data_IF_449621544839
#
_entry.id   IF_449621544839
#
_cell.length_a   1.000
_cell.length_b   1.000
_cell.length_c   1.000
_cell.angle_alpha   90.00
_cell.angle_beta   90.00
_cell.angle_gamma   90.00
#
_symmetry.space_group_name_H-M   'P 1'
#
loop_
_entity.id
_entity.type
_entity.pdbx_description
1 polymer ?
#
# COMPACT_ATOMS: atom_id res chain seq x y z
N UNK A 1 35.71 53.66 21.37
CA UNK A 1 35.72 53.15 22.37
C UNK A 1 34.20 52.36 22.92
N UNK A 2 34.45 51.12 22.20
CA UNK A 2 32.89 49.97 22.19
C UNK A 2 33.17 49.79 23.69
N UNK A 3 31.78 50.06 24.32
CA UNK A 3 32.13 50.11 25.74
C UNK A 3 31.55 48.75 26.15
N UNK A 4 32.63 48.32 26.88
CA UNK A 4 32.88 47.12 27.51
C UNK A 4 31.60 46.57 28.27
N UNK A 5 30.64 47.41 28.59
CA UNK A 5 29.08 46.65 29.28
C UNK A 5 28.46 46.40 28.09
N UNK A 6 28.56 46.78 26.85
CA UNK A 6 27.56 46.37 25.32
C UNK A 6 28.01 45.04 25.27
N UNK A 7 29.80 44.59 25.13
CA UNK A 7 29.87 43.21 25.31
C UNK A 7 29.46 42.31 25.92
N UNK A 8 29.32 42.33 27.17
CA UNK A 8 29.03 41.61 28.35
C UNK A 8 27.74 41.69 28.42
N UNK A 9 26.83 42.16 27.68
CA UNK A 9 25.08 42.51 27.10
C UNK A 9 25.10 41.53 26.29
N UNK A 10 25.64 41.39 25.26
CA UNK A 10 25.77 40.30 23.92
C UNK A 10 26.36 39.08 23.91
N UNK A 11 27.48 39.17 25.10
CA UNK A 11 28.27 37.56 24.99
C UNK A 11 27.36 36.45 25.00
N UNK A 12 26.41 36.22 26.37
CA UNK A 12 25.09 34.97 25.78
C UNK A 12 24.38 34.53 24.49
N UNK A 13 24.40 35.76 24.13
CA UNK A 13 23.73 35.91 22.87
C UNK A 13 24.36 34.98 21.74
N UNK A 14 25.51 35.90 21.62
CA UNK A 14 27.18 34.97 20.21
C UNK A 14 27.60 33.71 21.29
N UNK A 15 27.33 33.31 22.10
CA UNK A 15 27.45 32.10 22.69
C UNK A 15 26.84 30.93 22.17
N UNK A 16 25.26 31.42 22.40
CA UNK A 16 23.75 30.35 21.69
C UNK A 16 24.12 30.18 20.47
N UNK A 17 24.46 31.57 19.87
CA UNK A 17 24.24 31.79 18.19
C UNK A 17 25.85 30.77 18.06
N UNK A 18 27.03 30.54 17.92
CA UNK A 18 27.87 30.08 18.05
C UNK A 18 27.58 28.64 17.94
N UNK A 19 26.90 28.04 19.09
CA UNK A 19 26.53 26.76 19.71
C UNK A 19 26.00 26.04 18.27
N UNK A 20 24.87 26.94 17.89
CA UNK A 20 24.02 27.00 16.98
C UNK A 20 24.39 26.95 15.19
N UNK A 21 25.28 27.33 15.23
CA UNK A 21 26.17 26.90 13.68
C UNK A 21 27.26 25.85 13.98
N UNK A 22 27.63 25.72 15.33
CA UNK A 22 28.49 24.40 15.41
C UNK A 22 27.52 22.95 15.49
N UNK A 23 26.44 23.17 16.04
CA UNK A 23 25.44 21.99 15.31
C UNK A 23 25.08 21.66 14.60
N UNK A 24 24.69 22.56 13.19
CA UNK A 24 24.31 22.79 11.72
C UNK A 24 25.45 22.80 11.16
N UNK A 25 26.40 23.07 11.78
CA UNK A 25 27.72 22.44 10.43
C UNK A 25 28.36 20.64 10.70
N UNK A 26 28.17 20.59 12.31
CA UNK A 26 28.43 19.26 12.92
C UNK A 26 27.21 18.21 12.26
N UNK A 27 26.00 18.54 12.26
CA UNK A 27 25.01 17.91 11.42
C UNK A 27 25.17 18.23 9.98
N UNK A 28 24.94 18.82 9.08
CA UNK A 28 25.87 18.54 7.62
C UNK A 28 27.07 17.93 7.46
N UNK A 29 28.06 17.92 8.53
CA UNK A 29 28.91 16.72 8.13
C UNK A 29 28.83 15.75 8.46
N UNK A 30 27.62 15.24 9.30
CA UNK A 30 27.49 13.71 9.39
C UNK A 30 26.47 13.32 8.26
N UNK A 31 25.53 14.21 8.02
CA UNK A 31 24.53 13.86 6.67
C UNK A 31 25.87 13.59 5.51
N UNK A 32 26.33 14.45 5.38
CA UNK A 32 27.36 14.39 3.87
C UNK A 32 28.00 12.95 4.46
N UNK A 33 29.35 12.93 5.28
CA UNK A 33 29.08 11.38 5.92
C UNK A 33 28.20 9.92 5.43
N UNK A 34 26.96 10.45 6.30
CA UNK A 34 26.06 9.39 5.61
C UNK A 34 26.02 8.86 3.95
N UNK A 35 25.46 9.97 3.67
CA UNK A 35 25.42 9.87 1.90
C UNK A 35 26.39 9.26 1.19
N UNK A 36 27.79 10.03 1.65
CA UNK A 36 28.69 8.91 1.12
C UNK A 36 29.21 7.62 1.54
N UNK A 37 28.70 7.14 2.80
CA UNK A 37 28.55 5.94 2.78
C UNK A 37 27.74 5.12 2.12
N UNK A 38 26.32 5.25 2.49
CA UNK A 38 25.12 4.88 1.65
C UNK A 38 26.04 4.72 0.34
N UNK A 39 26.13 5.79 -0.26
CA UNK A 39 26.63 5.78 -2.21
C UNK A 39 27.81 4.60 -2.21
N UNK A 40 28.68 4.54 -1.36
CA UNK A 40 29.60 4.04 -1.37
C UNK A 40 29.95 2.62 -1.24
N UNK A 41 29.03 2.41 -0.28
CA UNK A 41 28.67 0.67 0.73
C UNK A 41 27.26 0.53 0.11
N UNK A 42 26.46 0.98 0.22
CA UNK A 42 25.28 -0.06 0.23
C UNK A 42 24.99 -0.01 -1.41
N UNK A 43 24.83 1.11 -1.93
CA UNK A 43 24.50 1.29 -3.09
C UNK A 43 25.27 0.00 -3.97
N UNK A 44 25.90 0.10 -4.07
CA UNK A 44 27.07 -1.14 -5.28
C UNK A 44 26.64 -2.83 -4.59
N UNK A 45 25.89 -2.43 -3.67
CA UNK A 45 25.35 -3.86 -3.27
C UNK A 45 24.11 -4.12 -2.93
N UNK A 46 23.50 -3.00 -3.07
CA UNK A 46 21.77 -3.47 -3.56
C UNK A 46 21.66 -3.42 -5.16
N UNK A 47 22.22 -2.47 -5.93
CA UNK A 47 22.12 -2.44 -6.98
C UNK A 47 22.89 -4.46 -7.42
N UNK A 48 23.54 -4.67 -7.17
CA UNK A 48 23.59 -6.14 -7.25
C UNK A 48 22.18 -6.97 -7.07
N UNK A 49 21.91 -6.18 -5.98
CA UNK A 49 20.92 -7.39 -5.44
C UNK A 49 19.75 -7.06 -6.28
N UNK A 50 19.05 -6.06 -6.84
CA UNK A 50 18.16 -5.51 -7.71
C UNK A 50 18.56 -6.10 -9.06
N UNK A 51 20.29 -6.05 -9.69
CA UNK A 51 20.00 -6.63 -10.94
C UNK A 51 19.82 -8.30 -10.97
N UNK A 52 19.75 -8.92 -9.77
CA UNK A 52 19.58 -10.29 -9.59
C UNK A 52 18.51 -11.01 -9.65
N UNK A 53 17.67 -9.88 -9.94
CA UNK A 53 16.36 -10.39 -9.25
C UNK A 53 15.28 -10.48 -10.38
N UNK A 54 14.52 -11.51 -10.41
CA UNK A 54 13.93 -12.01 -11.63
C UNK A 54 13.04 -10.65 -12.57
N UNK A 55 12.87 -10.37 -13.26
CA UNK A 55 11.72 -9.51 -13.77
C UNK A 55 10.26 -9.63 -13.30
N UNK A 56 9.96 -8.22 -12.73
CA UNK A 56 8.93 -8.10 -11.95
C UNK A 56 8.31 -8.42 -10.62
N UNK A 57 9.92 -8.87 -10.07
CA UNK A 57 10.34 -8.64 -8.45
C UNK A 57 10.03 -7.21 -8.30
N UNK A 58 9.42 -6.55 -6.68
CA UNK A 58 9.27 -5.58 -6.60
C UNK A 58 10.32 -5.34 -5.22
N UNK A 59 11.74 -5.06 -5.39
CA UNK A 59 12.69 -4.83 -3.98
C UNK A 59 11.66 -3.98 -3.79
N UNK A 60 12.43 -3.73 -2.12
CA UNK A 60 12.53 -2.32 -1.31
C UNK A 60 13.17 -1.52 -1.57
N UNK A 61 12.96 -0.17 -1.99
CA UNK A 61 13.42 0.85 -1.94
C UNK A 61 14.80 1.44 -1.12
N UNK A 62 16.20 1.63 -1.78
CA UNK A 62 16.90 1.80 -1.10
C UNK A 62 16.79 3.09 0.48
N UNK A 63 15.67 3.79 0.47
CA UNK A 63 15.93 4.48 1.91
C UNK A 63 14.91 3.37 2.57
N UNK A 64 14.13 2.23 2.06
CA UNK A 64 13.59 1.12 3.05
C UNK A 64 14.55 -0.05 3.31
N UNK A 65 15.19 0.33 2.54
CA UNK A 65 16.84 -0.87 2.93
C UNK A 65 17.77 -0.18 3.94
N UNK A 66 18.06 1.20 4.09
CA UNK A 66 18.66 2.23 4.17
C UNK A 66 17.96 1.77 6.16
N UNK A 67 16.87 1.71 6.26
CA UNK A 67 16.22 1.99 7.29
C UNK A 67 15.83 0.39 7.77
N UNK A 68 16.29 -0.39 7.28
CA UNK A 68 16.17 -1.58 8.18
C UNK A 68 16.98 -2.17 9.66
N UNK A 69 16.06 -2.55 10.07
CA UNK A 69 16.35 -2.64 11.96
C UNK A 69 17.97 -3.28 11.89
N UNK A 70 18.55 -4.72 10.92
CA UNK A 70 19.62 -4.79 10.86
C UNK A 70 20.84 -3.96 10.23
N UNK A 71 20.54 -2.85 9.62
CA UNK A 71 21.44 -2.45 8.68
C UNK A 71 21.90 -0.86 9.40
N UNK A 72 20.92 -0.38 10.39
CA UNK A 72 20.34 1.00 10.61
C UNK A 72 22.14 0.80 12.04
N UNK A 73 21.57 0.16 12.64
CA UNK A 73 22.81 0.65 13.59
C UNK A 73 24.38 0.47 13.10
N UNK A 74 24.45 -0.03 12.31
CA UNK A 74 26.09 -0.27 11.22
C UNK A 74 26.23 1.00 10.75
N UNK A 75 25.30 1.66 10.08
CA UNK A 75 25.60 2.89 9.25
C UNK A 75 25.49 4.18 10.53
N UNK A 76 24.72 3.49 11.75
CA UNK A 76 24.44 4.79 12.68
C UNK A 76 26.12 4.78 13.28
N UNK A 77 26.57 3.56 13.89
CA UNK A 77 27.97 3.37 14.55
C UNK A 77 29.10 4.02 13.43
N UNK A 78 29.47 3.80 12.34
CA UNK A 78 30.36 4.42 11.22
C UNK A 78 29.60 6.09 11.06
N UNK A 79 28.75 6.04 11.06
CA UNK A 79 28.47 8.27 11.11
C UNK A 79 29.22 8.91 12.22
N UNK A 80 28.96 8.15 13.56
CA UNK A 80 29.07 8.81 14.57
C UNK A 80 30.42 8.83 15.24
N UNK A 81 31.33 7.23 14.64
CA UNK A 81 32.67 7.11 15.55
C UNK A 81 33.72 7.75 14.38
N UNK A 82 33.14 8.11 13.06
CA UNK A 82 34.24 8.74 12.22
C UNK A 82 35.00 7.64 11.67
N UNK A 83 34.93 6.45 11.33
CA UNK A 83 35.95 5.20 11.36
C UNK A 83 36.02 5.17 9.78
N UNK A 84 37.57 5.51 9.48
CA UNK A 84 37.28 6.10 8.14
C UNK A 84 37.30 4.76 7.13
N UNK A 85 36.83 3.47 7.25
CA UNK A 85 36.29 2.68 6.18
C UNK A 85 36.01 1.32 6.87
N UNK A 86 34.72 0.57 6.40
CA UNK A 86 34.69 -0.72 6.52
C UNK A 86 35.58 -1.82 6.34
N UNK A 87 36.65 -1.62 7.33
CA UNK A 87 37.77 -2.60 7.21
C UNK A 87 37.52 -4.33 8.30
N UNK A 88 36.31 -4.38 8.28
CA UNK A 88 35.99 -5.87 8.33
C UNK A 88 35.53 -6.36 7.58
N UNK A 89 34.45 -6.09 6.18
CA UNK A 89 33.65 -6.82 5.34
C UNK A 89 32.60 -6.39 6.51
N UNK A 90 32.52 -5.80 7.12
CA UNK A 90 30.79 -5.71 7.68
C UNK A 90 29.50 -5.38 6.77
N UNK A 91 29.67 -4.88 5.98
CA UNK A 91 28.53 -4.66 4.93
C UNK A 91 28.82 -5.70 4.15
N UNK A 92 29.82 -6.45 3.56
CA UNK A 92 28.95 -7.79 2.62
C UNK A 92 28.97 -8.97 3.66
N UNK A 93 29.12 -9.02 4.78
CA UNK A 93 28.61 -10.02 5.87
C UNK A 93 27.10 -9.58 6.18
N UNK A 94 26.67 -8.71 6.08
CA UNK A 94 25.49 -8.33 6.28
C UNK A 94 24.96 -8.10 5.16
N UNK A 95 24.85 -7.94 3.92
CA UNK A 95 24.64 -8.30 2.46
C UNK A 95 24.61 -9.73 2.34
N UNK A 96 24.92 -10.42 2.78
CA UNK A 96 25.27 -12.08 2.62
C UNK A 96 24.01 -12.20 3.08
N UNK A 97 23.04 -11.82 4.30
CA UNK A 97 21.98 -12.28 4.49
C UNK A 97 20.97 -11.59 4.24
N UNK A 98 21.27 -10.61 3.11
CA UNK A 98 20.10 -9.77 2.64
C UNK A 98 18.81 -9.75 1.95
N UNK A 99 19.22 -11.22 1.48
CA UNK A 99 18.11 -11.88 0.91
C UNK A 99 16.64 -12.56 2.19
N UNK A 100 17.05 -12.71 3.25
CA UNK A 100 16.42 -12.71 4.65
C UNK A 100 15.95 -11.46 5.07
N UNK A 101 16.47 -10.40 4.76
CA UNK A 101 15.76 -9.57 5.03
C UNK A 101 14.70 -8.73 4.22
N UNK A 102 15.36 -8.99 3.31
CA UNK A 102 13.94 -8.89 2.05
C UNK A 102 12.61 -9.44 1.92
N UNK A 103 13.09 -10.73 2.61
CA UNK A 103 12.02 -12.12 2.64
C UNK A 103 10.92 -11.34 3.83
N UNK A 104 11.91 -11.40 5.02
CA UNK A 104 11.66 -10.44 6.58
C UNK A 104 10.25 -9.35 5.79
N UNK A 105 10.90 -8.42 5.16
CA UNK A 105 10.12 -6.85 4.89
C UNK A 105 9.15 -7.55 3.70
N UNK A 106 8.93 -8.28 2.91
CA UNK A 106 7.96 -8.48 1.93
C UNK A 106 7.05 -9.43 2.53
N UNK A 107 7.16 -10.36 3.84
CA UNK A 107 5.89 -10.78 4.36
C UNK A 107 5.37 -9.96 5.66
N UNK A 108 5.84 -9.04 5.80
CA UNK A 108 5.43 -7.71 6.82
C UNK A 108 4.57 -6.78 5.77
N UNK A 109 4.74 -6.83 4.92
CA UNK A 109 4.02 -5.94 3.96
C UNK A 109 2.57 -6.92 3.19
N UNK A 110 2.74 -8.11 3.05
CA UNK A 110 1.92 -9.29 2.67
C UNK A 110 1.08 -9.61 3.75
N UNK A 111 1.49 -9.38 4.88
CA UNK A 111 0.05 -9.51 6.20
C UNK A 111 -0.59 -8.19 6.44
N UNK A 112 -0.10 -7.36 5.67
CA UNK A 112 -0.79 -5.50 5.88
C UNK A 112 -1.96 -6.20 4.66
N UNK A 113 -1.81 -6.79 3.61
CA UNK A 113 -2.41 -7.06 2.59
C UNK A 113 -3.56 -8.25 3.11
N UNK A 114 -3.03 -9.18 3.65
CA UNK A 114 -3.73 -10.42 4.35
C UNK A 114 -4.86 -10.04 4.89
N UNK A 115 -4.10 -8.39 6.10
CA UNK A 115 -5.47 -7.95 6.77
C UNK A 115 -6.15 -7.31 6.38
N UNK A 116 -6.31 -6.94 5.11
CA UNK A 116 -6.97 -6.17 4.63
C UNK A 116 -8.20 -7.07 3.95
N UNK A 117 -7.66 -8.70 3.57
CA UNK A 117 -8.36 -9.29 2.85
C UNK A 117 -9.42 -9.77 3.92
N UNK A 118 -8.64 -10.48 5.50
CA UNK A 118 -9.84 -10.95 6.95
C UNK A 118 -10.44 -9.74 7.09
N UNK A 119 -10.64 -8.66 6.70
CA UNK A 119 -11.71 -7.71 7.04
C UNK A 119 -12.96 -7.15 5.92
N UNK A 120 -12.69 -7.99 4.93
CA UNK A 120 -13.58 -8.05 3.55
C UNK A 120 -15.00 -9.01 4.15
N UNK A 121 -15.71 -8.98 2.99
CA UNK A 121 -17.32 -9.79 3.21
C UNK A 121 -16.38 -11.12 3.13
N UNK A 122 -15.92 -10.84 2.16
CA UNK A 122 -15.79 -12.13 0.73
C UNK A 122 -15.04 -13.56 1.57
N UNK A 123 -13.90 -12.72 2.52
CA UNK A 123 -13.14 -13.79 3.37
C UNK A 123 -13.27 -13.79 4.98
N UNK A 124 -14.61 -13.18 5.19
CA UNK A 124 -15.17 -13.20 6.80
C UNK A 124 -15.22 -14.32 6.89
N UNK A 125 -14.68 -14.76 7.96
CA UNK A 125 -14.62 -15.77 8.72
C UNK A 125 -14.32 -17.66 7.38
N UNK A 126 -13.30 -17.09 6.45
CA UNK A 126 -12.84 -17.82 5.91
C UNK A 126 -10.80 -18.16 6.32
N UNK A 127 -10.98 -19.44 6.15
CA UNK A 127 -9.62 -19.77 5.66
C UNK A 127 -8.73 -19.24 4.40
N UNK A 128 -8.30 -18.62 4.61
CA UNK A 128 -7.64 -17.74 3.32
C UNK A 128 -6.39 -18.28 3.20
N UNK A 129 -6.52 -18.98 1.59
CA UNK A 129 -5.09 -19.84 0.96
C UNK A 129 -4.00 -19.40 1.13
N UNK A 130 -3.21 -20.00 1.34
CA UNK A 130 -1.82 -19.55 0.77
C UNK A 130 -1.49 -18.85 -0.53
N UNK A 131 -1.07 -18.01 -0.85
CA UNK A 131 -0.87 -17.98 -2.44
C UNK A 131 -2.18 -16.64 -2.69
N UNK A 132 -3.50 -16.74 -2.23
CA UNK A 132 -4.50 -15.59 -2.47
C UNK A 132 -4.02 -14.59 -3.11
N UNK A 133 -2.93 -13.92 -2.51
CA UNK A 133 -2.54 -12.05 -3.20
C UNK A 133 -2.54 -12.61 -5.02
N UNK A 134 -1.93 -13.50 -5.02
CA UNK A 134 -1.38 -13.73 -6.76
C UNK A 134 -3.22 -13.63 -7.33
N UNK A 135 -3.82 -14.70 -6.80
CA UNK A 135 -4.96 -14.47 -7.75
C UNK A 135 -5.89 -13.07 -8.37
N UNK A 136 -5.99 -13.18 -9.95
CA UNK A 136 -6.47 -12.61 -10.51
C UNK A 136 -7.72 -12.34 -9.77
N UNK A 137 -8.48 -12.62 -8.69
CA UNK A 137 -9.92 -12.01 -8.50
C UNK A 137 -9.54 -11.27 -7.07
N UNK A 138 -8.13 -11.23 -6.26
CA UNK A 138 -7.68 -10.59 -5.27
C UNK A 138 -7.39 -9.04 -6.19
N UNK A 139 -8.79 -8.48 -5.44
CA UNK A 139 -8.07 -7.13 -6.18
C UNK A 139 -8.31 -5.83 -5.02
N UNK A 140 -7.61 -4.92 -5.21
CA UNK A 140 -7.87 -4.26 -4.04
C UNK A 140 -8.00 -2.72 -4.90
N UNK A 141 -8.60 -1.90 -3.96
CA UNK A 141 -8.81 -0.23 -4.42
C UNK A 141 -8.27 0.88 -3.43
N UNK A 142 -7.84 1.97 -3.86
CA UNK A 142 -6.89 2.83 -3.59
C UNK A 142 -8.42 4.17 -2.94
N UNK A 143 -8.34 3.81 -1.66
CA UNK A 143 -9.64 5.11 -1.51
C UNK A 143 -9.27 6.85 -2.25
N UNK A 144 -7.80 6.71 -2.18
CA UNK A 144 -7.39 8.80 -2.56
C UNK A 144 -7.52 8.78 -4.05
N UNK A 145 -7.09 7.83 -4.86
CA UNK A 145 -7.44 8.05 -6.12
C UNK A 145 -8.79 7.37 -7.47
N UNK A 146 -9.18 6.26 -6.20
CA UNK A 146 -10.28 5.44 -6.79
C UNK A 146 -9.82 4.36 -8.09
N UNK A 147 -8.26 4.05 -8.02
CA UNK A 147 -7.73 3.14 -8.93
C UNK A 147 -7.91 1.66 -8.15
N UNK A 148 -7.45 0.53 -9.26
CA UNK A 148 -8.01 -0.78 -8.80
C UNK A 148 -6.65 -1.16 -8.56
N UNK A 149 -6.43 -1.90 -7.70
CA UNK A 149 -4.91 -2.21 -7.95
C UNK A 149 -4.62 -3.91 -7.46
N UNK A 150 -4.09 -4.74 -8.33
CA UNK A 150 -3.74 -5.75 -7.97
C UNK A 150 -2.45 -6.34 -7.14
N UNK A 151 -2.01 -7.06 -6.73
CA UNK A 151 -0.31 -8.02 -6.29
C UNK A 151 0.34 -8.42 -7.33
N UNK A 152 1.33 -7.95 -7.42
CA UNK A 152 1.75 -6.99 -6.54
C UNK A 152 2.32 -5.63 -7.16
N UNK A 153 1.54 -5.03 -8.14
CA UNK A 153 1.43 -3.82 -8.92
C UNK A 153 1.01 -2.78 -7.77
N UNK A 154 0.20 -2.98 -6.36
CA UNK A 154 -0.13 -1.86 -5.52
C UNK A 154 1.00 -1.34 -4.92
N UNK A 155 2.45 -2.20 -4.45
CA UNK A 155 3.33 -1.87 -4.24
C UNK A 155 4.37 -0.98 -4.37
N UNK A 156 3.91 -0.17 -6.01
CA UNK A 156 4.93 0.94 -6.39
C UNK A 156 3.83 1.77 -6.79
N UNK A 157 2.10 1.82 -6.11
CA UNK A 157 1.27 2.85 -6.22
C UNK A 157 1.41 3.87 -5.36
N UNK A 158 1.25 5.31 -6.32
CA UNK A 158 1.94 6.46 -5.50
C UNK A 158 0.91 7.24 -4.49
N UNK A 159 -0.14 6.23 -4.37
CA UNK A 159 -0.85 6.72 -3.26
C UNK A 159 -0.61 6.24 -2.05
N UNK A 160 -0.13 5.36 -2.07
CA UNK A 160 0.78 4.33 -0.86
C UNK A 160 2.03 4.68 -0.35
N UNK A 161 2.84 5.60 -1.38
CA UNK A 161 4.26 5.85 -0.97
C UNK A 161 4.31 7.47 -0.23
N UNK A 162 4.45 6.69 0.87
CA UNK A 162 4.13 8.45 1.91
C UNK A 162 5.99 8.57 1.90
N UNK A 163 6.17 9.77 1.98
CA UNK A 163 7.21 10.28 2.25
C UNK A 163 7.67 9.74 3.90
N UNK A 164 9.16 9.16 4.04
CA UNK A 164 9.64 8.28 4.65
C UNK A 164 9.26 8.94 6.40
N UNK A 165 9.42 10.45 6.53
CA UNK A 165 9.31 11.56 7.34
C UNK A 165 8.31 12.57 7.38
N UNK A 166 7.24 12.65 8.01
CA UNK A 166 6.73 13.46 8.20
C UNK A 166 7.13 15.13 8.47
N UNK A 167 7.39 15.92 7.83
CA UNK A 167 8.51 17.15 7.81
C UNK A 167 7.90 17.58 9.85
N UNK A 168 9.26 17.50 10.22
CA UNK A 168 9.16 17.88 11.83
C UNK A 168 8.38 19.31 12.04
N UNK A 169 8.71 20.40 10.67
CA UNK A 169 7.84 21.60 10.93
C UNK A 169 6.79 21.33 11.16
N UNK A 170 5.91 20.58 10.89
CA UNK A 170 4.77 20.36 11.34
C UNK A 170 3.98 19.71 12.92
N UNK A 171 5.05 18.86 13.79
CA UNK A 171 4.62 18.43 14.56
C UNK A 171 5.09 19.30 16.09
N UNK A 172 6.26 20.20 15.34
CA UNK A 172 6.86 21.09 16.70
C UNK A 172 6.60 22.38 16.08
N UNK A 173 5.48 22.98 17.00
CA UNK A 173 5.10 24.36 16.89
C UNK A 173 6.28 25.17 17.05
N UNK A 174 6.83 25.92 16.09
CA UNK A 174 8.03 26.77 16.41
C UNK A 174 8.27 27.39 17.31
N UNK A 175 7.59 27.73 18.67
CA UNK A 175 7.67 28.37 19.62
C UNK A 175 8.45 27.61 21.07
N UNK A 176 8.06 26.67 20.89
CA UNK A 176 8.35 25.22 22.08
C UNK A 176 9.90 24.69 21.53
N UNK A 177 10.95 24.76 20.41
CA UNK A 177 11.98 23.78 20.46
C UNK A 177 13.08 24.28 21.13
N UNK A 178 12.96 25.71 21.28
CA UNK A 178 14.55 26.59 22.06
C UNK A 178 14.60 26.36 23.11
N UNK A 179 13.44 26.05 24.22
CA UNK A 179 13.59 25.69 25.35
C UNK A 179 13.38 24.15 25.85
N UNK A 180 13.29 22.91 24.93
CA UNK A 180 13.47 21.96 25.37
C UNK A 180 14.83 21.04 25.09
N UNK A 181 15.58 21.63 24.15
CA UNK A 181 16.87 20.94 24.29
C UNK A 181 17.78 21.69 25.13
N UNK A 182 17.28 22.37 26.00
CA UNK A 182 18.04 22.44 27.19
C UNK A 182 17.77 21.39 28.49
N UNK A 183 17.06 20.41 28.78
CA UNK A 183 16.86 20.18 29.73
C UNK A 183 16.78 18.75 29.54
N UNK A 184 17.48 17.81 28.58
CA UNK A 184 17.33 16.33 28.23
C UNK A 184 18.76 15.74 28.44
N UNK A 185 18.95 15.02 29.75
CA UNK A 185 20.01 14.32 30.51
C UNK A 185 20.72 13.13 29.33
N UNK A 186 21.52 12.88 29.60
CA UNK A 186 22.12 11.68 28.51
C UNK A 186 21.93 10.49 28.72
N UNK A 187 20.72 10.55 28.15
CA UNK A 187 20.43 8.66 28.12
C UNK A 187 21.36 8.36 26.33
N UNK A 188 22.07 7.80 26.79
CA UNK A 188 23.48 7.58 25.15
C UNK A 188 22.82 6.43 23.91
N UNK A 189 22.01 6.60 24.41
CA UNK A 189 21.11 4.94 23.14
C UNK A 189 20.12 5.58 22.39
N UNK A 190 19.08 6.27 22.99
CA UNK A 190 18.03 6.90 22.24
C UNK A 190 18.58 8.21 21.50
N UNK A 191 19.28 8.85 21.86
CA UNK A 191 19.56 9.93 21.28
C UNK A 191 20.21 10.03 20.12
N UNK A 192 21.27 8.68 20.10
CA UNK A 192 21.80 8.87 19.07
C UNK A 192 20.72 7.49 17.76
N UNK A 193 20.33 7.15 18.29
CA UNK A 193 18.84 6.88 16.99
C UNK A 193 18.15 7.95 16.47
N UNK A 194 17.67 8.71 17.40
CA UNK A 194 16.73 10.00 17.13
C UNK A 194 17.35 10.87 16.48
N UNK A 195 18.87 11.12 16.58
CA UNK A 195 19.75 11.67 15.64
C UNK A 195 20.23 11.42 14.35
N UNK A 196 20.00 10.22 14.33
CA UNK A 196 20.17 9.04 12.89
C UNK A 196 19.21 9.26 12.40
N UNK A 197 18.18 8.71 12.47
CA UNK A 197 16.71 9.21 12.09
C UNK A 197 16.29 10.70 11.48
N UNK A 198 16.84 11.65 12.08
CA UNK A 198 17.12 12.78 11.67
C UNK A 198 18.45 12.82 10.23
N UNK A 199 19.50 12.61 10.60
CA UNK A 199 20.46 12.27 9.42
C UNK A 199 19.58 11.48 8.13
N UNK A 200 19.02 10.23 8.52
CA UNK A 200 18.28 9.59 7.77
C UNK A 200 17.53 10.44 6.57
N UNK A 201 16.40 11.38 7.75
CA UNK A 201 16.04 12.21 6.91
C UNK A 201 16.27 13.09 5.56
N UNK A 202 17.34 13.79 6.32
CA UNK A 202 18.02 14.90 6.04
C UNK A 202 18.50 14.33 4.44
N UNK A 203 19.00 13.16 4.61
CA UNK A 203 19.71 12.38 3.63
C UNK A 203 18.55 12.25 2.15
N UNK A 204 17.45 11.37 3.15
CA UNK A 204 16.29 11.08 2.12
C UNK A 204 15.38 11.36 2.15
N UNK A 205 15.01 12.77 1.91
CA UNK A 205 14.11 14.06 1.93
C UNK A 205 12.75 13.69 1.26
N UNK A 206 13.42 13.22 0.22
CA UNK A 206 12.04 12.49 -0.83
C UNK A 206 11.76 11.52 -0.99
N UNK A 207 12.59 10.42 -0.29
CA UNK A 207 12.54 9.38 -0.05
C UNK A 207 10.92 8.80 0.06
N UNK A 208 10.12 7.90 -0.54
CA UNK A 208 8.87 7.23 0.09
C UNK A 208 9.24 6.07 0.11
N UNK A 209 8.12 5.38 1.33
CA UNK A 209 8.51 4.06 1.56
C UNK A 209 6.63 3.94 1.52
N UNK A 210 6.83 2.79 1.50
CA UNK A 210 5.22 2.20 1.43
C UNK A 210 4.62 2.51 2.57
N UNK A 211 3.34 2.92 2.63
CA UNK A 211 2.69 2.96 3.70
C UNK A 211 1.24 2.99 2.84
N UNK A 212 0.16 2.45 3.09
CA UNK A 212 -1.10 2.47 2.41
C UNK A 212 -1.99 2.91 3.17
N UNK A 213 -1.82 2.68 4.69
CA UNK A 213 -2.73 3.17 5.45
C UNK A 213 -4.31 2.89 5.14
N UNK A 214 -4.94 4.10 5.48
CA UNK A 214 -6.49 4.01 4.89
C UNK A 214 -7.47 3.52 3.79
N UNK A 215 -5.50 4.03 2.96
CA UNK A 215 -6.10 4.12 1.40
C UNK A 215 -6.24 3.34 1.11
N UNK A 216 -5.79 1.70 1.09
CA UNK A 216 -5.72 0.60 0.91
C UNK A 216 -6.99 0.07 1.38
N UNK A 217 -7.96 -0.59 0.39
CA UNK A 217 -8.74 -1.58 0.92
C UNK A 217 -9.28 -2.82 -0.03
N UNK A 218 -9.80 -3.50 0.14
CA UNK A 218 -10.31 -5.03 -0.46
C UNK A 218 -11.36 -4.16 -1.16
N UNK A 219 -11.69 -4.68 -2.29
CA UNK A 219 -12.45 -4.34 -3.19
C UNK A 219 -13.14 -6.20 -3.17
N UNK A 220 -14.54 -5.55 -2.57
CA UNK A 220 -15.23 -6.96 -2.71
C UNK A 220 -15.87 -7.03 -4.19
N UNK A 221 -16.70 -5.91 -4.85
CA UNK A 221 -17.02 -5.99 -5.92
C UNK A 221 -15.83 -6.08 -6.69
N UNK A 222 -14.90 -5.91 -7.00
CA UNK A 222 -13.42 -6.04 -7.84
C UNK A 222 -13.42 -7.77 -7.76
N UNK A 223 -13.38 -8.24 -6.42
CA UNK A 223 -13.49 -9.47 -6.42
C UNK A 223 -14.72 -9.96 -7.13
N UNK A 224 -15.96 -9.86 -7.18
CA UNK A 224 -17.17 -10.64 -8.20
C UNK A 224 -17.02 -10.59 -9.38
N UNK A 225 -16.32 -9.21 -9.76
CA UNK A 225 -16.45 -8.99 -11.17
C UNK A 225 -15.35 -9.84 -11.80
N UNK A 226 -14.33 -9.72 -11.23
CA UNK A 226 -13.21 -10.66 -11.75
C UNK A 226 -13.62 -12.31 -11.73
N UNK A 227 -14.18 -12.59 -10.81
CA UNK A 227 -14.82 -13.79 -10.75
C UNK A 227 -15.73 -14.24 -12.33
N UNK A 228 -16.80 -13.30 -12.29
CA UNK A 228 -17.61 -13.36 -13.76
C UNK A 228 -16.20 -13.35 -14.88
N UNK A 229 -15.69 -12.76 -14.65
CA UNK A 229 -14.49 -12.82 -16.22
C UNK A 229 -13.96 -13.94 -15.79
N UNK A 230 -13.58 -14.76 -15.25
CA UNK A 230 -12.77 -15.86 -14.92
C UNK A 230 -13.67 -17.15 -15.31
N UNK A 231 -14.82 -16.50 -14.85
CA UNK A 231 -15.54 -18.38 -15.15
C UNK A 231 -16.45 -18.07 -16.60
N UNK A 232 -16.33 -16.47 -17.08
CA UNK A 232 -16.88 -16.28 -18.59
C UNK A 232 -15.65 -16.74 -19.53
N UNK A 233 -14.36 -17.08 -19.39
CA UNK A 233 -13.47 -17.20 -20.03
C UNK A 233 -13.19 -18.64 -19.83
N UNK A 234 -13.82 -19.50 -19.01
CA UNK A 234 -13.11 -20.46 -18.71
C UNK A 234 -11.90 -21.29 -17.70
N UNK A 235 -12.17 -20.02 -17.15
CA UNK A 235 -10.51 -20.19 -16.17
C UNK A 235 -10.96 -20.32 -15.17
N UNK A 236 -9.82 -20.86 -13.83
CA UNK A 236 -9.92 -21.49 -13.00
C UNK A 236 -10.20 -20.21 -12.21
N UNK A 237 -11.03 -19.81 -10.44
CA UNK A 237 -10.99 -19.03 -9.74
C UNK A 237 -9.13 -18.86 -9.18
N UNK A 238 -8.50 -19.58 -8.95
CA UNK A 238 -7.10 -19.70 -8.45
C UNK A 238 -6.13 -18.81 -9.55
N UNK A 239 -6.59 -18.89 -11.08
CA UNK A 239 -6.20 -17.94 -12.15
C UNK A 239 -5.27 -17.08 -11.83
N UNK A 240 -3.66 -16.67 -11.43
CA UNK A 240 -3.14 -15.30 -11.46
C UNK A 240 -3.38 -14.57 -11.61
N UNK A 241 -3.05 -12.77 -11.10
CA UNK A 241 -3.11 -11.51 -11.89
C UNK A 241 -2.11 -11.93 -13.53
N UNK A 242 -1.34 -12.49 -13.43
CA UNK A 242 -0.47 -12.47 -14.34
C UNK A 242 -0.34 -13.37 -15.79
N UNK A 243 -1.31 -14.02 -15.16
CA UNK A 243 -1.88 -14.93 -16.04
C UNK A 243 -3.27 -14.81 -16.81
N UNK A 244 -4.01 -13.57 -16.46
CA UNK A 244 -5.50 -13.12 -16.81
C UNK A 244 -4.76 -11.88 -17.44
N UNK A 245 -3.67 -11.14 -16.97
CA UNK A 245 -3.11 -10.09 -17.78
C UNK A 245 -2.31 -10.70 -18.96
N UNK A 246 -1.93 -11.96 -19.58
CA UNK A 246 -1.25 -12.56 -20.26
C UNK A 246 -2.48 -12.71 -21.33
N UNK A 247 -3.52 -12.83 -21.03
CA UNK A 247 -4.79 -13.23 -21.55
C UNK A 247 -4.91 -11.93 -22.45
N UNK A 248 -5.28 -11.01 -21.06
CA UNK A 248 -5.57 -9.50 -21.89
C UNK A 248 -7.10 -9.77 -22.68
N UNK A 249 -7.57 -9.74 -21.56
CA UNK A 249 -9.57 -9.99 -22.55
C UNK A 249 -9.83 -8.29 -22.26
N UNK A 250 -10.74 -8.54 -23.81
CA UNK A 250 -11.07 -7.01 -24.10
C UNK A 250 -12.56 -7.17 -23.25
N UNK A 251 -13.35 -6.86 -22.32
CA UNK A 251 -14.09 -6.19 -21.42
C UNK A 251 -15.84 -5.51 -22.76
N UNK A 252 -16.60 -6.10 -22.67
CA UNK A 252 -17.75 -5.07 -22.93
C UNK A 252 -18.86 -5.11 -21.25
N UNK A 253 -18.71 -3.96 -20.42
CA UNK A 253 -19.31 -3.75 -19.25
C UNK A 253 -20.67 -3.38 -20.08
N UNK A 254 -21.99 -4.40 -19.07
CA UNK A 254 -23.04 -3.95 -19.73
C UNK A 254 -23.56 -3.70 -18.49
N UNK A 255 -23.66 -3.64 -17.19
CA UNK A 255 -23.49 -2.91 -15.97
C UNK A 255 -24.21 -2.04 -16.06
N UNK A 256 -25.40 -1.33 -15.17
CA UNK A 256 -25.87 -0.12 -15.13
C UNK A 256 -25.01 0.97 -14.74
N UNK A 257 -24.02 0.91 -14.13
CA UNK A 257 -22.91 1.67 -13.83
C UNK A 257 -22.32 2.54 -15.03
N UNK A 258 -22.66 1.83 -16.40
CA UNK A 258 -21.76 2.70 -17.48
C UNK A 258 -22.96 3.38 -18.36
N UNK A 259 -23.69 4.36 -17.77
CA UNK A 259 -25.02 4.71 -18.48
C UNK A 259 -24.63 5.41 -19.32
N UNK A 260 -23.34 5.76 -19.61
CA UNK A 260 -22.53 7.37 -20.17
C UNK A 260 -21.88 6.04 -21.64
N UNK A 261 -21.69 4.79 -21.28
CA UNK A 261 -20.57 4.15 -22.49
C UNK A 261 -21.09 2.63 -22.99
N UNK A 262 -22.89 2.39 -22.86
CA UNK A 262 -23.48 1.14 -23.26
C UNK A 262 -22.26 0.86 -24.67
N UNK A 263 -21.56 -0.62 -24.80
CA UNK A 263 -21.12 -0.83 -26.15
C UNK A 263 -19.81 -0.89 -25.64
N UNK A 264 -18.65 0.00 -25.04
CA UNK A 264 -17.60 0.46 -24.69
C UNK A 264 -16.85 -0.60 -24.23
N UNK A 265 -15.95 -1.74 -25.38
CA UNK A 265 -15.03 -2.48 -24.70
C UNK A 265 -13.85 -1.56 -24.12
N UNK A 266 -13.20 -2.48 -23.16
CA UNK A 266 -12.03 -2.16 -22.32
C UNK A 266 -11.07 -3.15 -21.99
N UNK A 267 -10.22 -2.99 -21.32
CA UNK A 267 -9.00 -4.13 -20.89
C UNK A 267 -10.00 -4.57 -19.22
N UNK A 268 -9.60 -5.39 -19.20
CA UNK A 268 -10.47 -6.12 -17.68
C UNK A 268 -9.97 -5.26 -16.43
N UNK A 269 -8.60 -4.47 -16.25
CA UNK A 269 -8.62 -3.79 -15.41
C UNK A 269 -9.15 -2.12 -15.42
N UNK A 270 -9.54 -1.79 -16.82
CA UNK A 270 -10.36 -1.13 -16.88
C UNK A 270 -11.50 -0.84 -16.60
N UNK A 271 -11.94 -1.95 -16.95
CA UNK A 271 -13.42 -2.14 -16.34
C UNK A 271 -14.05 -2.19 -15.01
N UNK A 272 -13.00 -2.93 -14.22
CA UNK A 272 -12.89 -2.94 -12.65
C UNK A 272 -13.10 -1.44 -12.59
N UNK A 273 -11.91 -0.23 -12.75
CA UNK A 273 -11.77 0.90 -12.12
C UNK A 273 -13.40 1.70 -12.89
N UNK A 274 -14.08 1.28 -13.26
CA UNK A 274 -15.62 1.83 -13.83
C UNK A 274 -16.59 1.45 -13.04
N UNK A 275 -16.36 0.37 -12.37
CA UNK A 275 -17.39 -0.78 -11.66
C UNK A 275 -17.51 -0.26 -10.27
N UNK A 276 -18.39 0.81 -9.85
CA UNK A 276 -18.64 1.66 -8.64
C UNK A 276 -19.20 1.16 -7.62
N UNK A 277 -20.01 0.11 -8.20
CA UNK A 277 -21.59 -0.26 -7.54
C UNK A 277 -21.37 -1.10 -6.88
N UNK A 278 -22.24 -1.70 -6.04
CA UNK A 278 -22.88 -3.26 -5.30
C UNK A 278 -24.16 -2.85 -6.37
N UNK A 279 -24.07 -4.25 -7.67
CA UNK A 279 -25.25 -4.09 -8.48
C UNK A 279 -25.23 -5.81 -9.09
N UNK A 280 -26.50 -6.03 -9.14
CA UNK A 280 -26.67 -7.43 -9.46
C UNK A 280 -25.21 -8.20 -10.94
N UNK A 281 -25.15 -8.88 -10.81
CA UNK A 281 -24.26 -9.70 -11.35
C UNK A 281 -24.33 -10.12 -12.73
N UNK A 282 -25.56 -10.58 -13.01
CA UNK A 282 -26.30 -10.93 -13.65
C UNK A 282 -26.45 -9.99 -14.82
N UNK A 283 -25.83 -11.01 -16.05
CA UNK A 283 -25.61 -10.39 -17.92
C UNK A 283 -25.14 -9.02 -17.82
N UNK A 284 -24.11 -8.76 -16.65
CA UNK A 284 -23.20 -7.38 -16.43
C UNK A 284 -22.03 -7.60 -17.84
N UNK A 285 -21.46 -8.36 -17.51
CA UNK A 285 -20.76 -8.09 -18.88
C UNK A 285 -20.74 -9.42 -20.17
N UNK A 286 -20.15 -8.92 -20.91
CA UNK A 286 -19.95 -9.56 -22.72
C UNK A 286 -18.66 -9.89 -22.40
N UNK A 287 -18.08 -11.22 -22.65
CA UNK A 287 -16.30 -11.05 -22.86
C UNK A 287 -16.12 -11.17 -24.76
N UNK A 288 -15.65 -10.63 -25.33
CA UNK A 288 -14.84 -10.46 -26.61
C UNK A 288 -13.40 -10.69 -26.08
N UNK A 289 -13.10 -11.82 -26.74
CA UNK A 289 -12.13 -12.91 -27.05
C UNK A 289 -11.71 -12.41 -28.16
N UNK A 290 -11.20 -10.50 -28.28
CA UNK A 290 -10.05 -10.44 -29.00
C UNK A 290 -8.87 -10.47 -29.39
N UNK A 291 -8.38 -11.04 -31.12
CA UNK A 291 -7.31 -11.56 -31.27
C UNK A 291 -6.37 -10.68 -30.91
N UNK A 292 -4.65 -10.80 -30.63
CA UNK A 292 -3.74 -10.01 -30.80
C UNK A 292 -3.97 -8.60 -32.09
N UNK A 293 -4.89 -8.66 -32.88
CA UNK A 293 -4.60 -8.35 -33.60
C UNK A 293 -5.85 -7.21 -33.54
N UNK A 294 -6.83 -6.87 -32.71
CA UNK A 294 -8.06 -6.41 -32.76
C UNK A 294 -9.05 -7.08 -33.41
N UNK A 295 -9.14 -7.96 -33.78
CA UNK A 295 -10.07 -8.48 -34.32
C UNK A 295 -11.20 -9.58 -33.62
N UNK A 296 -12.03 -8.86 -33.60
CA UNK A 296 -13.20 -9.61 -32.94
C UNK A 296 -13.93 -11.16 -33.52
N UNK A 297 -13.22 -12.13 -33.05
CA UNK A 297 -13.10 -13.14 -33.16
C UNK A 297 -14.20 -13.91 -32.79
N UNK A 298 -14.78 -13.79 -31.52
CA UNK A 298 -15.97 -14.21 -30.91
C UNK A 298 -17.14 -14.29 -31.23
N UNK A 299 -17.81 -15.38 -30.89
CA UNK A 299 -19.48 -15.25 -30.11
C UNK A 299 -19.54 -14.99 -29.04
N UNK A 300 -20.61 -13.66 -29.10
CA UNK A 300 -20.57 -13.40 -27.49
C UNK A 300 -21.95 -14.20 -26.74
N UNK A 301 -20.87 -14.73 -25.56
CA UNK A 301 -21.99 -15.34 -24.64
C UNK A 301 -22.69 -14.52 -23.37
N UNK A 302 -23.58 -14.34 -23.25
CA UNK A 302 -24.06 -13.94 -22.32
C UNK A 302 -24.61 -14.89 -21.37
N UNK A 303 -23.99 -14.91 -20.63
CA UNK A 303 -24.15 -15.56 -19.15
C UNK A 303 -25.09 -14.57 -18.23
N UNK A 304 -26.11 -15.70 -17.75
CA UNK A 304 -27.25 -15.52 -16.93
C UNK A 304 -26.67 -15.90 -15.79
N UNK A 305 -26.70 -15.14 -14.81
CA UNK A 305 -26.40 -15.16 -13.33
C UNK A 305 -27.39 -15.61 -12.76
N UNK A 306 -27.03 -16.71 -11.58
CA UNK A 306 -28.27 -16.45 -10.78
C UNK A 306 -27.48 -16.52 -9.48
N UNK A 307 -27.94 -15.82 -8.31
CA UNK A 307 -27.32 -15.84 -6.92
C UNK A 307 -26.83 -17.04 -6.43
N UNK A 308 -25.88 -17.43 -6.45
CA UNK A 308 -25.40 -18.58 -5.91
C UNK A 308 -24.62 -18.16 -4.52
N UNK A 309 -25.16 -19.05 -3.09
CA UNK A 309 -24.27 -18.49 -1.96
C UNK A 309 -22.90 -18.79 -1.88
N UNK A 310 -22.60 -17.35 -1.14
CA UNK A 310 -20.44 -17.59 -0.92
C UNK A 310 -20.15 -18.24 -0.49
N UNK A 311 -21.02 -19.52 0.40
CA UNK A 311 -20.38 -20.29 1.19
C UNK A 311 -20.22 -21.88 0.90
N UNK A 312 -21.44 -22.11 0.28
CA UNK A 312 -21.88 -23.65 -0.53
C UNK A 312 -21.90 -24.02 -1.45
N UNK A 313 -21.73 -22.70 -2.42
CA UNK A 313 -21.95 -22.33 -4.14
C UNK A 313 -23.42 -23.32 -4.14
N UNK A 314 -23.84 -23.44 -3.92
CA UNK A 314 -25.40 -23.81 -3.60
C UNK A 314 -26.11 -22.65 -4.78
N UNK A 315 -27.37 -22.68 -5.33
CA UNK A 315 -28.31 -21.81 -6.14
C UNK A 315 -29.86 -21.59 -5.48
N UNK A 316 -29.34 -20.73 -5.19
CA UNK A 316 -30.67 -19.95 -4.22
C UNK A 316 -32.13 -20.02 -5.12
N UNK A 317 -32.77 -20.74 -5.15
CA UNK A 317 -33.72 -20.71 -6.78
C UNK A 317 -35.03 -19.40 -6.02
N UNK A 318 -35.18 -18.61 -4.93
CA UNK A 318 -35.90 -18.44 -4.86
C UNK A 318 -35.73 -16.73 -3.88
N UNK A 319 -35.38 -15.85 -4.53
CA UNK A 319 -34.72 -14.66 -3.39
C UNK A 319 -35.69 -13.92 -2.24
N UNK A 320 -36.56 -14.38 -2.23
CA UNK A 320 -37.38 -14.65 -0.87
C UNK A 320 -37.47 -15.62 0.05
N UNK A 321 -36.56 -16.83 -0.15
CA UNK A 321 -35.96 -17.35 0.95
C UNK A 321 -35.77 -16.89 1.58
N UNK A 322 -36.18 -16.83 3.23
CA UNK A 322 -35.07 -16.03 4.15
C UNK A 322 -33.90 -16.35 4.40
N UNK A 323 -33.07 -15.55 3.61
CA UNK A 323 -31.30 -15.67 3.89
C UNK A 323 -30.69 -15.77 4.76
N UNK A 324 -31.55 -15.32 6.09
CA UNK A 324 -31.01 -15.95 7.54
C UNK A 324 -31.24 -17.62 7.65
N UNK A 325 -32.16 -18.20 7.11
CA UNK A 325 -32.50 -19.51 7.37
C UNK A 325 -31.27 -20.61 6.74
N UNK A 326 -30.74 -19.95 5.21
CA UNK A 326 -29.93 -20.56 4.39
C UNK A 326 -28.12 -20.23 5.30
N UNK A 327 -28.11 -19.22 5.19
CA UNK A 327 -26.60 -18.90 6.57
C UNK A 327 -27.12 -19.60 7.98
N UNK A 328 -27.59 -19.92 8.80
CA UNK A 328 -28.05 -20.87 9.61
C UNK A 328 -27.82 -22.56 9.30
N UNK A 329 -28.29 -22.70 8.03
CA UNK A 329 -27.73 -23.98 7.69
C UNK A 329 -26.12 -23.81 7.99
N UNK A 330 -25.49 -23.35 7.29
CA UNK A 330 -23.99 -22.97 6.97
C UNK A 330 -23.58 -22.84 8.58
N UNK A 331 -24.09 -22.79 9.61
CA UNK A 331 -23.09 -22.44 11.08
C UNK A 331 -23.20 -20.71 11.34
N UNK A 332 -23.09 -20.20 10.54
CA UNK A 332 -23.03 -18.49 10.73
C UNK A 332 -23.88 -18.22 11.59
N UNK A 333 -23.45 -17.21 12.30
CA UNK A 333 -24.16 -16.91 13.52
C UNK A 333 -25.13 -16.27 13.19
N UNK A 334 -26.42 -16.02 14.28
CA UNK A 334 -27.69 -15.13 13.66
C UNK A 334 -26.98 -13.96 13.47
N UNK A 335 -25.90 -13.29 14.19
CA UNK A 335 -25.12 -11.67 14.24
C UNK A 335 -24.99 -11.83 12.80
N UNK A 336 -23.80 -12.61 12.55
CA UNK A 336 -23.17 -12.73 11.20
C UNK A 336 -24.57 -12.83 9.85
N UNK A 337 -25.35 -13.37 9.90
CA UNK A 337 -26.31 -13.21 9.18
C UNK A 337 -26.81 -12.28 9.26
N UNK A 338 -27.57 -11.65 10.12
CA UNK A 338 -28.22 -9.94 10.15
C UNK A 338 -27.13 -9.05 10.04
N UNK A 339 -25.98 -9.37 10.16
CA UNK A 339 -24.72 -7.81 9.54
C UNK A 339 -24.88 -8.05 8.24
N UNK A 340 -24.94 -8.74 7.65
CA UNK A 340 -25.04 -9.33 5.64
C UNK A 340 -26.37 -8.42 5.10
N UNK A 341 -27.31 -9.11 6.27
CA UNK A 341 -28.67 -8.54 5.74
C UNK A 341 -28.76 -6.68 6.20
N UNK A 342 -28.96 -6.26 7.35
CA UNK A 342 -28.42 -4.78 7.34
C UNK A 342 -27.34 -4.32 6.90
N UNK A 343 -26.38 -4.79 6.11
CA UNK A 343 -25.59 -4.18 5.39
C UNK A 343 -26.02 -3.92 3.67
N UNK A 344 -26.61 -4.85 3.45
CA UNK A 344 -27.38 -4.40 2.47
C UNK A 344 -28.34 -3.70 2.14
N UNK A 345 -29.00 -3.33 3.52
CA UNK A 345 -30.30 -2.77 3.61
C UNK A 345 -29.79 -1.43 3.75
N UNK A 346 -29.16 -0.95 4.32
CA UNK A 346 -28.27 0.31 4.73
C UNK A 346 -27.33 1.18 3.45
N UNK A 347 -26.86 -0.10 2.51
CA UNK A 347 -26.35 0.63 1.74
C UNK A 347 -27.78 0.94 0.23
N UNK A 348 -28.55 0.58 0.40
CA UNK A 348 -29.83 0.69 -0.01
C UNK A 348 -30.68 1.98 0.31
N UNK A 349 -30.65 1.98 1.75
CA UNK A 349 -30.93 3.50 2.30
C UNK A 349 -30.37 4.44 2.25
N UNK A 350 -29.30 4.28 2.48
CA UNK A 350 -27.76 5.82 1.95
C UNK A 350 -27.82 6.24 0.59
N UNK A 351 -28.22 4.99 -0.86
CA UNK A 351 -28.64 5.66 -1.71
C UNK A 351 -29.72 6.43 -2.02
N UNK A 352 -31.02 5.86 -1.67
CA UNK A 352 -32.00 6.73 -1.23
C UNK A 352 -32.29 8.25 -0.75
N UNK A 353 -31.27 8.33 0.30
CA UNK A 353 -31.53 9.41 0.75
C UNK A 353 -30.56 10.63 0.14
N UNK A 354 -29.77 10.58 -1.41
CA UNK A 354 -29.14 11.09 -1.89
C UNK A 354 -30.46 11.85 -2.98
N UNK A 355 -31.30 11.14 -3.43
CA UNK A 355 -32.15 11.66 -4.22
C UNK A 355 -33.43 12.57 -3.90
N UNK A 356 -32.92 12.94 -2.45
CA UNK A 356 -34.82 13.69 -1.76
C UNK A 356 -33.72 15.21 -1.32
N UNK A 357 -32.81 15.53 -1.85
CA UNK A 357 -32.90 16.88 -1.47
C UNK A 357 -33.23 18.37 -2.85
N UNK A 358 -34.22 19.20 -2.18
CA UNK A 358 -34.82 20.17 -2.79
C UNK A 358 -34.16 21.30 -2.84
N UNK A 359 -33.02 21.63 -2.86
CA UNK A 359 -32.29 22.63 -2.36
C UNK A 359 -31.32 23.20 -3.92
N UNK A 360 -32.06 23.02 -5.14
CA UNK A 360 -31.92 23.75 -6.27
C UNK A 360 -33.49 23.85 -6.70
N UNK A 361 -33.97 24.85 -6.47
CA UNK A 361 -34.80 26.34 -7.25
C UNK A 361 -33.85 27.52 -7.17
#
# INVERSE_FOLDING_TARGET
>A
MVVHSEWEETKIDWLIFMEAIRNITERSARGQRFEALVRTQIVPLYSRYVLSQPPKAVPPTLPEVVLMEEILPILGNHVLTQVPQDSGGIFDNVFAQFSEFVAKWNSEREEVLMQALRKSTVYACKDVPEGVLSYASTVFSCRKCGDVLTYPTLFVHECFLRLTCPNPAGLISKKTRWKQEAELPALGGVLAQEAFDEIAHDVFQDARSWQPGSNLVFSDAGYHHTVVVLDLLGLERTTTTEELRQFDPYLECRCECFKRSKGVTMGWMEALKYCKGSHSYEGSFAVAVADKRGRRTGTWQQIQYKSLCPLCQQWQDDPREDVIWHYKEHGCSEAGAQAFDSWAWKEEMDFAEWIIDPAFE
#
